data_IF_250570301998
#
_entry.id   IF_250570301998
#
_cell.length_a   1.000
_cell.length_b   1.000
_cell.length_c   1.000
_cell.angle_alpha   90.00
_cell.angle_beta   90.00
_cell.angle_gamma   90.00
#
_symmetry.space_group_name_H-M   'P 1'
#
loop_
_entity.id
_entity.type
_entity.pdbx_description
1 polymer ?
#
# COMPACT_ATOMS: atom_id res chain seq x y z
N UNK A 1 18.43 -9.24 20.62
CA UNK A 1 17.26 -9.46 20.51
C UNK A 1 16.61 -10.08 20.63
N UNK A 2 14.85 -9.49 20.67
CA UNK A 2 13.56 -10.57 21.94
C UNK A 2 13.82 -11.99 20.94
N UNK A 3 14.25 -12.17 19.79
CA UNK A 3 14.01 -12.90 18.76
C UNK A 3 15.01 -14.04 18.65
N UNK A 4 16.23 -13.60 18.97
CA UNK A 4 17.19 -14.88 19.32
C UNK A 4 18.40 -13.49 20.28
N UNK A 5 19.17 -14.39 20.91
CA UNK A 5 20.22 -13.33 22.17
C UNK A 5 21.48 -13.43 21.62
N UNK A 6 22.20 -13.94 19.84
CA UNK A 6 22.94 -13.92 18.92
C UNK A 6 22.97 -12.83 17.73
N UNK A 7 21.71 -12.51 17.68
CA UNK A 7 20.99 -11.77 16.49
C UNK A 7 22.40 -10.73 16.19
N UNK A 8 22.63 -9.87 17.56
CA UNK A 8 23.94 -9.00 17.10
C UNK A 8 25.03 -8.87 16.95
N UNK A 9 25.76 -10.67 17.02
CA UNK A 9 27.15 -10.69 17.12
C UNK A 9 26.54 -12.05 15.28
N UNK A 10 25.85 -11.83 14.62
CA UNK A 10 25.46 -12.33 13.32
C UNK A 10 25.96 -11.19 12.20
N UNK A 11 26.28 -11.36 10.97
CA UNK A 11 26.80 -11.03 9.64
C UNK A 11 25.85 -10.11 9.65
N UNK A 12 26.07 -8.98 8.92
CA UNK A 12 24.80 -8.18 8.39
C UNK A 12 23.51 -8.92 7.58
N UNK A 13 24.85 -9.71 6.72
CA UNK A 13 23.52 -10.44 5.10
C UNK A 13 22.49 -11.47 6.59
N UNK A 14 22.99 -11.84 7.20
CA UNK A 14 22.15 -13.00 8.01
C UNK A 14 21.02 -12.26 9.06
N UNK A 15 21.59 -11.24 10.11
CA UNK A 15 20.51 -10.26 10.59
C UNK A 15 19.24 -9.99 9.51
N UNK A 16 19.91 -9.42 8.36
CA UNK A 16 18.74 -8.95 7.34
C UNK A 16 18.06 -9.89 6.48
N UNK A 17 18.67 -10.74 6.45
CA UNK A 17 17.96 -12.37 5.96
C UNK A 17 16.74 -12.83 7.01
N UNK A 18 17.02 -12.90 8.53
CA UNK A 18 16.47 -13.37 9.71
C UNK A 18 15.09 -12.13 9.59
N UNK A 19 15.83 -10.73 9.81
CA UNK A 19 14.42 -9.64 9.51
C UNK A 19 13.41 -9.73 8.66
N UNK A 20 14.10 -10.41 7.41
CA UNK A 20 12.83 -10.16 6.18
C UNK A 20 11.94 -11.92 6.23
N UNK A 21 12.45 -13.19 7.25
CA UNK A 21 11.87 -14.24 7.00
C UNK A 21 11.71 -14.71 7.94
N UNK A 22 11.80 -14.29 9.10
CA UNK A 22 11.10 -14.58 10.88
C UNK A 22 9.42 -15.14 10.74
N UNK A 23 9.59 -16.27 10.91
CA UNK A 23 8.09 -17.15 11.20
C UNK A 23 7.07 -16.10 12.28
N UNK A 24 6.09 -16.31 12.46
CA UNK A 24 4.69 -16.05 12.60
C UNK A 24 5.09 -15.96 14.21
N UNK A 25 5.64 -16.93 14.91
CA UNK A 25 5.83 -16.67 16.44
C UNK A 25 6.61 -16.11 16.94
N UNK A 26 7.69 -15.89 16.50
CA UNK A 26 8.99 -14.98 16.59
C UNK A 26 8.78 -13.65 16.20
N UNK A 27 7.76 -13.39 15.16
CA UNK A 27 7.44 -11.98 14.78
C UNK A 27 6.32 -11.51 15.85
N UNK A 28 5.90 -12.34 16.41
CA UNK A 28 4.54 -11.91 17.71
C UNK A 28 5.24 -11.81 19.05
N UNK A 29 6.76 -12.61 18.89
CA UNK A 29 7.59 -11.96 20.20
C UNK A 29 7.94 -11.06 20.10
N UNK A 30 8.82 -10.22 18.87
CA UNK A 30 9.11 -9.05 18.70
C UNK A 30 7.84 -8.32 18.68
N UNK A 31 7.02 -7.93 18.11
CA UNK A 31 6.04 -7.10 18.05
C UNK A 31 5.37 -7.00 19.56
N UNK A 32 5.00 -7.96 20.70
CA UNK A 32 4.77 -7.90 22.06
C UNK A 32 6.11 -7.26 22.59
N UNK A 33 6.60 -7.24 22.14
CA UNK A 33 8.13 -6.26 23.10
C UNK A 33 7.62 -4.60 22.46
N UNK A 34 7.57 -4.62 21.28
CA UNK A 34 7.18 -3.14 20.74
C UNK A 34 6.37 -2.76 21.14
N UNK A 35 5.19 -3.39 21.45
CA UNK A 35 3.78 -3.06 22.02
C UNK A 35 3.81 -2.51 23.29
N UNK A 36 4.79 -3.28 24.07
CA UNK A 36 5.23 -3.45 25.92
C UNK A 36 6.04 -2.19 25.80
N UNK A 37 7.55 -1.78 24.79
CA UNK A 37 8.26 -0.95 25.73
C UNK A 37 7.91 0.73 24.93
N UNK A 38 7.23 0.84 23.82
CA UNK A 38 6.74 1.83 22.88
C UNK A 38 5.72 2.17 24.12
N UNK A 39 4.75 1.81 24.00
CA UNK A 39 3.29 2.09 24.55
C UNK A 39 2.22 1.46 25.28
N UNK A 40 3.70 0.66 26.53
CA UNK A 40 2.90 0.31 27.65
C UNK A 40 1.87 -0.65 27.36
N UNK A 41 1.66 -1.37 26.47
CA UNK A 41 0.47 -2.33 25.62
C UNK A 41 0.69 -3.82 26.30
N UNK A 42 0.80 -4.79 27.08
CA UNK A 42 0.67 -5.62 27.36
C UNK A 42 -0.13 -7.23 26.86
N UNK A 43 -0.04 -7.65 26.34
CA UNK A 43 -0.69 -8.98 25.32
C UNK A 43 -0.28 -9.95 25.64
N UNK A 44 -0.92 -11.02 25.90
CA UNK A 44 -0.30 -12.39 25.52
C UNK A 44 0.09 -12.64 24.17
N UNK A 45 0.84 -13.77 23.70
CA UNK A 45 2.08 -14.00 22.50
C UNK A 45 0.46 -14.05 21.22
N UNK A 46 -0.87 -15.00 21.73
CA UNK A 46 -1.99 -14.95 20.52
C UNK A 46 -2.80 -13.88 20.38
N UNK A 47 -2.59 -12.78 21.71
CA UNK A 47 -3.76 -11.83 21.42
C UNK A 47 -2.61 -10.30 20.50
N UNK A 48 -1.37 -10.85 19.88
CA UNK A 48 -0.26 -9.77 19.52
C UNK A 48 -0.86 -8.90 17.86
N UNK A 49 -1.73 -9.53 17.34
CA UNK A 49 -2.16 -8.92 15.73
C UNK A 49 -3.49 -8.38 16.23
N UNK A 50 -4.26 -8.98 17.43
CA UNK A 50 -5.45 -8.12 18.03
C UNK A 50 -4.83 -6.66 18.51
N UNK A 51 -4.11 -6.81 19.45
CA UNK A 51 -3.33 -5.92 20.61
C UNK A 51 -2.71 -4.64 19.43
N UNK A 52 -2.16 -4.89 18.23
CA UNK A 52 -1.50 -4.32 17.21
C UNK A 52 -2.38 -3.85 16.84
N UNK A 53 -3.45 -3.73 16.36
CA UNK A 53 -4.93 -3.19 14.81
C UNK A 53 -5.55 -2.31 16.20
N UNK A 54 -5.64 -2.86 17.61
CA UNK A 54 -6.42 -2.04 18.29
C UNK A 54 -5.72 -0.59 18.95
N UNK A 55 -4.44 -0.45 18.00
CA UNK A 55 -3.35 0.15 18.89
C UNK A 55 -3.81 1.46 18.88
N UNK A 56 -3.60 2.83 19.21
CA UNK A 56 -4.07 4.16 19.24
C UNK A 56 -3.50 4.74 17.57
N UNK A 57 -3.65 5.49 16.99
CA UNK A 57 -3.65 5.58 15.71
C UNK A 57 -2.66 6.71 15.66
N UNK A 58 -2.82 7.50 16.94
CA UNK A 58 -2.00 8.50 16.99
C UNK A 58 -0.81 7.63 17.30
N UNK A 59 -0.30 6.51 17.58
CA UNK A 59 0.94 5.75 17.86
C UNK A 59 1.37 5.05 16.53
N UNK A 60 0.60 5.04 15.53
CA UNK A 60 1.21 3.93 14.78
C UNK A 60 2.35 4.25 13.64
N UNK A 61 2.50 5.56 13.97
CA UNK A 61 3.90 6.20 13.07
C UNK A 61 4.77 5.31 13.86
N UNK A 62 5.12 5.75 15.78
CA UNK A 62 5.96 5.35 16.35
C UNK A 62 6.36 3.48 16.15
N UNK A 63 5.27 2.81 16.14
CA UNK A 63 5.48 1.19 15.79
C UNK A 63 5.89 1.05 14.71
N UNK A 64 5.30 1.69 13.37
CA UNK A 64 5.89 1.74 12.09
C UNK A 64 7.42 1.72 11.85
N UNK A 65 7.85 2.76 12.85
CA UNK A 65 9.32 2.94 12.66
C UNK A 65 9.74 2.37 13.24
N UNK A 66 9.97 2.11 14.43
CA UNK A 66 10.47 0.44 14.99
C UNK A 66 10.09 -0.68 14.86
N UNK A 67 9.29 -0.55 14.17
CA UNK A 67 8.99 -2.23 13.00
C UNK A 67 10.15 -2.59 11.83
N UNK A 68 9.97 -1.11 11.13
CA UNK A 68 11.14 -1.03 10.26
C UNK A 68 12.70 -1.56 10.95
N UNK A 69 12.81 -1.21 12.32
CA UNK A 69 14.67 -1.93 12.70
C UNK A 69 13.88 -2.98 12.92
N UNK A 70 13.14 -3.61 13.01
CA UNK A 70 12.80 -5.32 13.28
C UNK A 70 12.58 -6.31 12.16
N UNK A 71 12.59 -5.58 10.61
CA UNK A 71 11.71 -6.35 9.72
C UNK A 71 12.52 -6.01 8.37
N UNK A 72 12.59 -4.67 8.05
CA UNK A 72 12.89 -3.90 7.29
C UNK A 72 14.78 -4.40 6.55
N UNK A 73 14.83 -4.20 4.95
CA UNK A 73 15.45 -4.67 4.49
C UNK A 73 16.47 -3.70 4.04
N UNK A 74 18.00 -3.68 3.70
CA UNK A 74 19.14 -2.84 3.33
C UNK A 74 19.34 -1.58 4.12
N UNK A 75 19.86 -1.07 3.40
CA UNK A 75 20.75 0.73 4.03
C UNK A 75 19.38 1.35 4.87
N UNK A 76 18.00 1.30 3.95
CA UNK A 76 17.04 2.02 4.15
C UNK A 76 15.68 1.36 4.70
N UNK A 77 15.94 0.46 5.76
CA UNK A 77 15.07 -0.74 6.23
C UNK A 77 13.94 -1.01 5.46
N UNK A 78 13.80 -0.78 4.00
CA UNK A 78 12.69 -0.90 3.53
C UNK A 78 11.88 -2.65 4.09
N UNK A 79 10.54 -2.00 4.00
CA UNK A 79 9.49 -2.76 4.16
C UNK A 79 8.32 -2.86 3.43
N UNK A 80 8.26 -3.94 2.79
CA UNK A 80 6.07 -3.46 1.87
C UNK A 80 5.28 -3.75 2.32
N UNK A 81 4.13 -2.60 2.22
CA UNK A 81 3.07 -3.33 2.96
C UNK A 81 2.39 -4.05 2.25
N UNK A 82 2.27 -4.42 1.43
CA UNK A 82 1.91 -6.03 0.31
C UNK A 82 2.21 -7.19 0.86
N UNK A 83 1.22 -7.70 0.95
CA UNK A 83 1.58 -9.25 0.88
C UNK A 83 2.14 -9.86 0.04
N UNK A 84 3.32 -10.43 0.50
CA UNK A 84 3.70 -11.58 -0.73
C UNK A 84 3.72 -12.94 -0.82
N UNK A 85 3.31 -13.83 -1.18
CA UNK A 85 3.08 -15.00 -1.27
C UNK A 85 3.93 -16.12 0.27
N UNK A 86 3.07 -17.19 0.70
CA UNK A 86 3.87 -17.66 1.78
C UNK A 86 5.55 -18.09 1.78
N UNK A 87 6.43 -17.82 2.20
CA UNK A 87 8.01 -17.84 2.48
C UNK A 87 8.56 -17.12 1.34
N UNK A 88 7.80 -15.82 0.84
CA UNK A 88 8.72 -14.85 -0.17
C UNK A 88 9.01 -13.44 0.52
N UNK A 89 9.79 -13.25 0.46
CA UNK A 89 10.47 -11.82 1.27
C UNK A 89 11.08 -10.83 -0.53
N UNK A 90 11.13 -10.05 0.03
CA UNK A 90 11.86 -8.50 -1.43
C UNK A 90 13.04 -9.42 -1.73
N UNK A 91 14.08 -10.43 -0.72
CA UNK A 91 15.27 -10.40 -1.26
C UNK A 91 15.20 -12.20 -2.18
N UNK A 92 14.24 -12.22 -2.72
CA UNK A 92 13.99 -13.34 -3.65
C UNK A 92 13.94 -12.73 -5.29
N UNK A 93 14.30 -11.50 -4.67
CA UNK A 93 13.94 -10.97 -6.12
C UNK A 93 15.30 -10.03 -6.42
N UNK A 94 16.05 -10.05 -7.23
CA UNK A 94 17.23 -9.06 -8.18
C UNK A 94 17.06 -8.16 -8.38
N UNK A 95 15.88 -7.53 -8.71
CA UNK A 95 15.76 -6.50 -9.28
C UNK A 95 14.02 -6.33 -8.72
N UNK A 96 13.82 -4.61 -8.86
CA UNK A 96 12.11 -4.43 -8.58
C UNK A 96 11.18 -4.60 -9.53
N UNK A 97 11.63 -5.11 -10.65
CA UNK A 97 11.20 -5.56 -12.06
C UNK A 97 10.87 -6.67 -11.86
N UNK A 98 11.89 -7.63 -11.24
CA UNK A 98 11.49 -9.18 -11.11
C UNK A 98 9.98 -9.18 -9.93
N UNK A 99 10.52 -8.42 -9.10
CA UNK A 99 9.38 -8.23 -7.70
C UNK A 99 8.04 -8.27 -8.71
N UNK A 100 7.64 -6.99 -9.61
CA UNK A 100 6.90 -6.06 -10.26
C UNK A 100 6.36 -7.27 -10.83
N UNK A 101 6.99 -8.02 -12.01
CA UNK A 101 6.46 -8.68 -13.12
C UNK A 101 5.98 -10.02 -12.47
N UNK A 102 6.64 -10.76 -11.20
CA UNK A 102 6.04 -12.03 -10.21
C UNK A 102 4.66 -11.36 -9.79
N UNK A 103 4.57 -10.25 -9.22
CA UNK A 103 3.19 -9.57 -8.60
C UNK A 103 2.51 -9.82 -10.07
N UNK A 104 2.42 -9.21 -11.18
CA UNK A 104 1.81 -9.06 -12.18
C UNK A 104 0.94 -10.55 -12.77
N UNK A 105 2.13 -11.63 -12.97
CA UNK A 105 1.62 -12.85 -12.98
C UNK A 105 0.84 -13.49 -12.20
N UNK A 106 1.37 -13.41 -10.94
CA UNK A 106 0.12 -13.63 -9.94
C UNK A 106 -0.88 -13.00 -9.46
N UNK A 107 -1.30 -11.93 -10.04
CA UNK A 107 -2.51 -11.04 -9.86
C UNK A 107 -2.87 -11.53 -11.54
N UNK A 108 -2.51 -11.63 -12.33
CA UNK A 108 -3.00 -12.48 -13.70
C UNK A 108 -3.79 -13.46 -13.88
N UNK A 109 -3.40 -14.63 -12.81
CA UNK A 109 -3.38 -16.07 -12.80
C UNK A 109 -5.00 -16.11 -11.71
N UNK A 110 -4.49 -14.93 -10.65
CA UNK A 110 -5.79 -14.57 -9.32
C UNK A 110 -7.10 -14.16 -10.25
N UNK A 111 -6.79 -13.52 -11.51
CA UNK A 111 -8.29 -12.58 -12.27
C UNK A 111 -8.53 -13.90 -13.02
N UNK A 112 -7.73 -14.64 -13.30
CA UNK A 112 -8.00 -15.68 -14.24
C UNK A 112 -8.80 -16.89 -13.74
N UNK A 113 -9.08 -16.99 -12.16
CA UNK A 113 -9.15 -18.15 -11.76
C UNK A 113 -10.62 -17.27 -11.09
N UNK A 114 -10.98 -16.31 -10.44
CA UNK A 114 -12.15 -16.12 -10.22
C UNK A 114 -13.59 -14.89 -10.99
N UNK A 115 -12.99 -14.18 -12.53
CA UNK A 115 -13.40 -14.11 -13.46
C UNK A 115 -13.55 -14.87 -14.72
N UNK A 116 -15.03 -15.35 -14.77
CA UNK A 116 -14.84 -16.33 -16.06
C UNK A 116 -14.19 -15.32 -17.34
N UNK A 117 -14.99 -14.28 -17.52
CA UNK A 117 -14.91 -12.93 -18.32
C UNK A 117 -13.59 -12.04 -18.16
N UNK A 118 -13.02 -12.42 -17.68
CA UNK A 118 -11.14 -11.81 -17.70
C UNK A 118 -10.69 -11.78 -18.74
N UNK A 119 -10.78 -11.07 -19.44
CA UNK A 119 -9.66 -10.76 -20.80
C UNK A 119 -8.30 -9.92 -20.31
N UNK A 120 -7.17 -11.24 -20.11
CA UNK A 120 -6.02 -11.09 -19.80
C UNK A 120 -4.98 -9.54 -20.16
N UNK A 121 -4.53 -8.88 -19.45
CA UNK A 121 -4.03 -7.59 -19.97
C UNK A 121 -2.22 -7.66 -19.73
N UNK A 122 -1.54 -6.56 -20.83
CA UNK A 122 -0.16 -7.06 -20.88
C UNK A 122 0.21 -6.18 -19.64
N UNK A 123 1.62 -6.67 -19.56
CA UNK A 123 2.42 -6.09 -18.37
C UNK A 123 2.55 -4.99 -18.40
N UNK A 124 2.71 -3.78 -17.43
CA UNK A 124 3.19 -2.87 -17.55
C UNK A 124 3.50 -2.28 -16.28
N UNK A 125 4.81 -1.64 -15.98
CA UNK A 125 5.47 -2.36 -14.66
C UNK A 125 4.98 -0.59 -13.78
N UNK A 126 4.60 -1.20 -13.27
CA UNK A 126 4.28 -0.60 -11.50
C UNK A 126 2.92 -0.35 -11.66
N UNK A 127 2.05 -0.53 -12.80
CA UNK A 127 0.24 -0.16 -13.32
C UNK A 127 -0.24 0.04 -12.00
N UNK A 128 -0.30 -0.95 -10.85
CA UNK A 128 -0.59 -0.89 -9.55
C UNK A 128 1.01 -0.69 -8.58
N UNK A 129 1.02 0.53 -8.45
CA UNK A 129 2.06 1.02 -7.41
C UNK A 129 2.20 0.06 -5.72
N UNK A 130 2.78 0.01 -5.79
CA UNK A 130 2.92 -1.22 -4.34
C UNK A 130 3.66 0.07 -2.84
N UNK A 131 2.56 0.03 -1.71
CA UNK A 131 3.07 0.96 -0.69
C UNK A 131 4.25 0.07 0.24
N UNK A 132 5.35 1.03 0.14
CA UNK A 132 6.45 0.40 1.15
C UNK A 132 6.82 1.83 1.83
N UNK A 133 7.40 1.31 3.16
CA UNK A 133 7.68 1.91 4.14
C UNK A 133 9.51 1.94 4.28
N UNK A 134 10.09 2.98 4.79
CA UNK A 134 11.18 3.03 4.89
C UNK A 134 11.72 4.36 5.39
N UNK A 135 13.01 3.86 6.17
CA UNK A 135 14.04 4.55 6.58
C UNK A 135 15.21 5.35 6.15
N UNK A 136 15.00 7.11 6.08
CA UNK A 136 16.19 7.52 4.96
C UNK A 136 16.39 8.51 6.14
N UNK A 137 17.97 8.41 6.25
CA UNK A 137 18.34 9.33 7.78
C UNK A 137 17.83 9.07 8.92
N UNK A 138 17.14 7.70 8.98
CA UNK A 138 16.67 7.93 10.55
C UNK A 138 15.30 8.11 10.53
N UNK A 139 14.84 9.00 9.67
CA UNK A 139 13.42 9.37 9.45
C UNK A 139 12.58 8.60 8.99
N UNK A 140 11.62 8.52 9.42
CA UNK A 140 10.44 7.61 8.57
C UNK A 140 9.06 8.30 7.80
N UNK A 141 9.26 7.41 6.58
CA UNK A 141 8.57 7.55 4.90
C UNK A 141 7.68 6.44 5.10
N UNK A 142 6.38 7.22 4.45
CA UNK A 142 5.54 5.94 3.21
C UNK A 142 5.93 6.54 1.85
N UNK A 143 6.28 5.63 1.19
CA UNK A 143 6.40 5.86 -0.14
C UNK A 143 5.91 4.63 -1.02
N UNK A 144 6.09 5.25 -2.59
CA UNK A 144 5.30 3.91 -3.30
C UNK A 144 6.37 3.65 -4.56
N UNK A 145 6.41 2.35 -4.42
CA UNK A 145 7.14 1.78 -5.88
C UNK A 145 6.60 2.27 -7.15
N UNK A 146 7.17 3.06 -7.75
CA UNK A 146 6.62 3.33 -9.68
C UNK A 146 7.66 3.49 -10.56
N UNK A 147 6.91 3.23 -11.63
CA UNK A 147 8.10 3.30 -12.92
C UNK A 147 7.86 4.73 -13.51
N UNK A 148 9.11 5.10 -14.22
CA UNK A 148 9.59 6.54 -15.01
C UNK A 148 7.97 6.78 -15.80
N UNK A 149 7.35 5.42 -16.58
CA UNK A 149 6.24 5.35 -17.56
C UNK A 149 5.14 5.53 -16.52
N UNK A 150 4.92 4.89 -15.37
CA UNK A 150 3.99 5.29 -14.18
C UNK A 150 3.74 6.79 -14.05
N UNK A 151 4.45 7.69 -13.74
CA UNK A 151 4.79 9.11 -13.70
C UNK A 151 4.47 9.77 -14.87
N UNK A 152 4.75 9.62 -15.85
CA UNK A 152 4.43 9.81 -16.79
C UNK A 152 2.56 10.25 -16.77
N UNK A 153 2.19 8.93 -17.39
CA UNK A 153 0.75 8.73 -17.20
C UNK A 153 0.10 9.59 -15.81
N UNK A 154 0.23 9.35 -14.51
CA UNK A 154 -0.76 10.06 -13.46
C UNK A 154 -0.11 11.62 -13.88
N UNK A 155 1.12 12.13 -14.12
CA UNK A 155 1.09 13.22 -15.00
C UNK A 155 0.24 13.94 -16.03
N UNK A 156 0.19 12.58 -17.06
CA UNK A 156 -0.77 12.98 -18.31
C UNK A 156 -2.35 12.72 -17.45
N UNK A 157 -2.82 12.18 -16.79
CA UNK A 157 -3.93 12.31 -16.07
C UNK A 157 -4.41 13.23 -15.18
N UNK A 158 -3.55 14.20 -14.48
CA UNK A 158 -3.51 15.40 -13.52
C UNK A 158 -3.66 16.54 -14.79
N UNK A 159 -2.81 16.43 -15.66
CA UNK A 159 -2.59 17.63 -16.56
C UNK A 159 -4.29 17.54 -17.38
N UNK A 160 -4.54 16.29 -17.57
CA UNK A 160 -6.49 16.13 -18.30
C UNK A 160 -7.52 16.68 -17.48
N UNK A 161 -7.19 16.21 -16.00
CA UNK A 161 -8.33 16.94 -15.42
C UNK A 161 -8.09 18.22 -14.86
N UNK A 162 -7.15 18.59 -14.59
CA UNK A 162 -6.87 20.19 -15.05
C UNK A 162 -8.09 20.91 -15.87
N UNK A 163 -7.22 20.36 -17.00
CA UNK A 163 -8.13 21.04 -18.54
C UNK A 163 -9.06 20.79 -18.05
N UNK A 164 -10.28 19.60 -17.93
CA UNK A 164 -11.55 19.39 -17.53
C UNK A 164 -11.83 20.16 -16.66
N UNK A 165 -10.87 20.45 -15.37
CA UNK A 165 -11.93 21.53 -14.27
C UNK A 165 -11.88 23.11 -14.92
N UNK A 166 -10.83 23.55 -15.97
CA UNK A 166 -11.05 24.58 -16.64
C UNK A 166 -11.81 24.61 -17.41
N UNK A 167 -12.43 23.46 -18.65
CA UNK A 167 -13.50 23.25 -19.11
C UNK A 167 -14.70 23.56 -18.72
N UNK A 168 -15.11 22.83 -17.56
CA UNK A 168 -16.00 22.73 -17.00
C UNK A 168 -16.04 22.82 -15.22
N UNK A 169 -15.57 24.18 -14.65
CA UNK A 169 -15.61 23.97 -13.27
C UNK A 169 -16.57 23.39 -12.87
N UNK A 170 -16.20 22.40 -11.62
CA UNK A 170 -17.41 21.70 -10.90
C UNK A 170 -17.00 22.06 -9.28
N UNK A 171 -17.54 21.24 -8.50
CA UNK A 171 -17.19 21.04 -7.20
C UNK A 171 -18.03 20.01 -6.34
N UNK A 172 -17.32 19.02 -5.48
CA UNK A 172 -18.09 18.03 -4.94
C UNK A 172 -18.81 18.77 -3.85
N UNK A 173 -20.34 18.30 -4.15
CA UNK A 173 -21.05 18.81 -3.48
C UNK A 173 -22.25 17.40 -2.54
N UNK A 174 -22.52 17.45 -1.33
CA UNK A 174 -23.05 16.62 -0.64
C UNK A 174 -24.69 16.22 -1.17
N UNK A 175 -24.89 15.18 -1.92
CA UNK A 175 -25.99 14.73 -2.41
C UNK A 175 -27.03 14.26 -0.97
N UNK A 176 -28.47 14.23 -1.46
CA UNK A 176 -29.39 14.19 -0.29
C UNK A 176 -29.57 13.02 0.68
N UNK A 177 -28.55 12.04 0.31
CA UNK A 177 -28.55 10.99 1.81
C UNK A 177 -27.14 11.21 1.84
N UNK A 178 -26.44 11.88 1.90
CA UNK A 178 -25.05 12.05 2.44
C UNK A 178 -25.04 12.14 3.92
N UNK A 179 -24.46 11.70 4.61
CA UNK A 179 -24.28 11.20 6.37
C UNK A 179 -25.01 10.22 6.81
N UNK A 180 -26.58 9.74 5.54
CA UNK A 180 -27.48 9.13 6.62
C UNK A 180 -26.78 7.63 6.98
N UNK A 181 -27.12 6.86 8.12
CA UNK A 181 -26.49 5.89 8.54
C UNK A 181 -26.75 4.74 8.39
N UNK A 182 -26.22 4.06 7.71
CA UNK A 182 -26.37 2.01 7.21
C UNK A 182 -25.75 1.76 7.92
N UNK A 183 -26.13 0.22 7.68
CA UNK A 183 -25.50 -0.82 8.78
C UNK A 183 -24.24 -1.35 8.23
N UNK A 184 -23.02 -0.39 8.90
CA UNK A 184 -21.27 -0.57 9.22
C UNK A 184 -20.97 0.61 8.65
N UNK A 185 -21.61 2.08 8.58
CA UNK A 185 -20.94 3.35 8.25
C UNK A 185 -21.76 4.43 8.25
N UNK A 186 -21.55 5.35 6.94
CA UNK A 186 -22.19 6.18 6.80
C UNK A 186 -22.27 6.60 5.10
N UNK A 187 -23.36 6.79 4.89
CA UNK A 187 -23.75 6.98 3.80
C UNK A 187 -22.74 7.95 2.85
N UNK A 188 -21.78 7.98 1.88
CA UNK A 188 -21.25 9.01 1.42
C UNK A 188 -21.97 9.20 0.16
N UNK A 189 -22.72 10.30 -0.09
CA UNK A 189 -23.47 10.42 -1.77
C UNK A 189 -22.76 11.93 -1.71
N UNK A 190 -22.12 11.84 -2.49
CA UNK A 190 -20.76 13.26 -2.72
C UNK A 190 -21.44 13.05 -4.42
N UNK A 191 -21.94 14.40 -4.69
CA UNK A 191 -21.78 14.62 -6.16
C UNK A 191 -21.58 15.84 -6.74
N UNK A 192 -21.60 15.89 -8.11
CA UNK A 192 -20.33 16.57 -9.14
C UNK A 192 -21.45 17.94 -8.98
N UNK A 193 -21.93 19.16 -8.53
CA UNK A 193 -22.31 20.47 -9.47
C UNK A 193 -21.53 20.88 -10.42
N UNK A 194 -21.98 21.07 -11.20
CA UNK A 194 -21.26 21.55 -12.77
C UNK A 194 -22.04 22.50 -13.49
N UNK A 195 -22.97 23.29 -12.37
CA UNK A 195 -24.04 24.81 -12.71
C UNK A 195 -25.12 24.06 -13.90
N UNK A 196 -25.19 22.68 -13.85
CA UNK A 196 -26.47 22.37 -14.69
C UNK A 196 -25.47 21.52 -15.91
N UNK A 197 -23.91 21.44 -16.27
CA UNK A 197 -23.51 20.79 -17.20
C UNK A 197 -22.96 19.67 -16.47
N UNK A 198 -23.50 18.81 -15.90
CA UNK A 198 -22.75 17.71 -15.26
C UNK A 198 -23.12 16.42 -16.13
N UNK A 199 -24.11 16.42 -16.99
CA UNK A 199 -24.07 15.25 -18.35
C UNK A 199 -22.73 15.49 -18.71
N UNK A 200 -22.26 16.72 -19.34
CA UNK A 200 -21.42 16.97 -20.12
C UNK A 200 -20.06 16.75 -19.29
N UNK A 201 -19.87 16.90 -18.50
CA UNK A 201 -18.38 16.76 -17.41
C UNK A 201 -18.59 15.58 -17.33
N UNK A 202 -19.81 14.64 -17.01
CA UNK A 202 -19.41 13.04 -17.07
C UNK A 202 -19.24 11.96 -18.45
N UNK A 203 -19.46 12.58 -19.60
CA UNK A 203 -19.07 12.41 -21.06
C UNK A 203 -17.65 12.82 -20.92
N UNK A 204 -17.26 14.44 -20.63
CA UNK A 204 -16.02 14.76 -21.22
C UNK A 204 -14.59 13.48 -20.26
N UNK A 205 -15.16 13.43 -18.74
CA UNK A 205 -14.68 12.45 -18.34
C UNK A 205 -15.09 11.33 -18.52
N UNK A 206 -15.66 10.26 -19.28
CA UNK A 206 -15.71 9.09 -19.42
C UNK A 206 -14.20 9.03 -21.02
N UNK A 207 -14.79 10.22 -21.99
CA UNK A 207 -13.79 9.61 -22.90
C UNK A 207 -12.48 10.04 -22.84
N UNK A 208 -11.91 10.84 -21.49
CA UNK A 208 -10.73 11.03 -20.94
C UNK A 208 -9.77 9.90 -20.36
N UNK A 209 -11.17 9.13 -19.77
CA UNK A 209 -10.92 7.83 -18.96
C UNK A 209 -10.76 6.87 -20.03
N UNK A 210 -11.11 6.51 -20.89
CA UNK A 210 -11.37 5.77 -22.07
C UNK A 210 -10.07 6.00 -22.89
N UNK A 211 -9.68 7.42 -22.72
CA UNK A 211 -8.31 7.38 -24.15
C UNK A 211 -6.98 6.49 -22.89
N UNK A 212 -7.01 7.37 -22.00
CA UNK A 212 -6.08 7.05 -20.92
C UNK A 212 -5.71 5.22 -20.90
N UNK A 213 -6.86 5.05 -20.37
CA UNK A 213 -6.86 3.63 -20.05
C UNK A 213 -6.81 2.69 -21.60
N UNK A 214 -6.54 3.29 -22.62
CA UNK A 214 -6.32 2.74 -24.30
C UNK A 214 -4.87 2.72 -24.29
N UNK A 215 -4.27 3.81 -24.01
CA UNK A 215 -3.01 4.51 -24.00
C UNK A 215 -1.61 3.56 -23.38
N UNK A 216 -2.40 3.21 -22.33
CA UNK A 216 -0.97 1.97 -21.23
C UNK A 216 -2.03 0.78 -20.91
#
# INVERSE_FOLDING_TARGET
>A
MAADSNYHAWPAQQQENFRATMDKKVRNRVERVLLDSLLDIQCSIDDVDKAWSDAPQSKLNILNWALLLTKGIGKDFIFLNEMLADNKSLLDFTTLYDYNYADYLFQEQANKKEFSDYEGMDYYAYKHPSWVRLLIDGDFYYATFTSVATQLCDGIEEAGRDYIDQLIPHTLVEGKNHGQQEKGGMFWDMQEDANGLERQLKELNNRWFSMYRNAG
#
